data_IF_610426842029
#
_entry.id   IF_610426842029
#
_cell.length_a   1.000
_cell.length_b   1.000
_cell.length_c   1.000
_cell.angle_alpha   90.00
_cell.angle_beta   90.00
_cell.angle_gamma   90.00
#
_symmetry.space_group_name_H-M   'P 1'
#
loop_
_entity.id
_entity.type
_entity.pdbx_description
1 polymer ?
#
# COMPACT_ATOMS: atom_id res chain seq x y z
N UNK A 1 -28.19 -34.75 -19.37
CA UNK A 1 -28.28 -33.61 -18.04
C UNK A 1 -26.43 -33.79 -18.04
N UNK A 2 -26.06 -32.70 -18.37
CA UNK A 2 -24.76 -32.48 -18.46
C UNK A 2 -24.56 -30.97 -17.27
N UNK A 3 -23.74 -31.73 -16.31
CA UNK A 3 -23.55 -30.58 -15.13
C UNK A 3 -22.10 -29.98 -15.79
N UNK A 4 -22.31 -28.82 -16.15
CA UNK A 4 -21.11 -28.41 -16.70
C UNK A 4 -20.75 -27.81 -15.41
N UNK A 5 -19.69 -28.24 -14.66
CA UNK A 5 -19.47 -27.70 -13.37
C UNK A 5 -18.65 -25.88 -13.67
N UNK A 6 -19.17 -25.50 -13.04
CA UNK A 6 -19.21 -24.10 -12.91
C UNK A 6 -17.77 -23.61 -11.97
N UNK A 7 -16.90 -24.36 -12.35
CA UNK A 7 -15.75 -23.93 -11.31
C UNK A 7 -15.60 -22.45 -11.78
N UNK A 8 -16.65 -21.65 -10.69
CA UNK A 8 -16.33 -19.96 -10.44
C UNK A 8 -15.00 -19.83 -10.01
N UNK A 9 -14.06 -19.62 -10.98
CA UNK A 9 -12.73 -19.06 -10.66
C UNK A 9 -12.57 -17.90 -9.58
N UNK A 10 -12.58 -18.44 -7.97
CA UNK A 10 -12.78 -17.70 -6.82
C UNK A 10 -11.38 -16.51 -7.23
N UNK A 11 -11.55 -15.44 -7.87
CA UNK A 11 -10.06 -15.34 -8.35
C UNK A 11 -10.39 -13.85 -6.76
N UNK A 12 -9.82 -14.34 -5.62
CA UNK A 12 -9.09 -14.19 -4.40
C UNK A 12 -8.35 -12.78 -5.17
N UNK A 13 -9.05 -11.21 -4.76
CA UNK A 13 -7.69 -10.00 -5.12
C UNK A 13 -6.82 -10.19 -4.31
N UNK A 14 -5.47 -9.85 -5.49
CA UNK A 14 -4.29 -9.66 -4.94
C UNK A 14 -3.79 -7.65 -4.62
N UNK A 15 -3.69 -7.84 -3.30
CA UNK A 15 -3.52 -6.12 -2.83
C UNK A 15 -1.79 -5.72 -3.58
N UNK A 16 -1.57 -5.40 -4.44
CA UNK A 16 -0.10 -4.78 -4.56
C UNK A 16 0.00 -2.98 -3.99
N UNK A 17 1.32 -3.26 -2.98
CA UNK A 17 1.92 -1.68 -3.26
C UNK A 17 1.88 -1.16 -4.39
N UNK A 18 1.44 0.19 -4.56
CA UNK A 18 1.79 1.38 -5.42
C UNK A 18 3.19 1.63 -5.19
N UNK A 19 3.57 1.50 -6.80
CA UNK A 19 5.28 1.85 -6.93
C UNK A 19 5.61 3.14 -7.09
N UNK A 20 4.80 4.26 -7.66
CA UNK A 20 4.88 5.75 -7.79
C UNK A 20 4.45 6.35 -6.56
N UNK A 21 4.98 7.50 -6.15
CA UNK A 21 4.96 8.63 -5.27
C UNK A 21 3.29 8.59 -5.12
N UNK A 22 3.29 9.07 -6.03
CA UNK A 22 1.56 9.64 -7.16
C UNK A 22 0.49 8.76 -5.95
N UNK A 23 0.38 7.38 -6.69
CA UNK A 23 -0.37 5.87 -6.35
C UNK A 23 -0.08 6.03 -4.89
N UNK A 24 0.75 6.17 -4.08
CA UNK A 24 1.09 6.12 -2.52
C UNK A 24 0.46 7.20 -2.07
N UNK A 25 0.89 8.51 -2.60
CA UNK A 25 -0.30 9.44 -1.97
C UNK A 25 -1.90 9.51 -1.93
N UNK A 26 -2.33 8.88 -3.52
CA UNK A 26 -3.73 8.54 -3.78
C UNK A 26 -4.13 7.14 -2.65
N UNK A 27 -3.53 6.53 -2.54
CA UNK A 27 -3.51 5.08 -1.72
C UNK A 27 -3.67 5.26 -0.32
N UNK A 28 -2.91 6.75 0.28
CA UNK A 28 -2.79 7.06 1.75
C UNK A 28 -4.46 7.83 1.69
N UNK A 29 -4.49 8.70 0.44
CA UNK A 29 -5.89 8.99 0.88
C UNK A 29 -7.18 8.41 0.99
N UNK A 30 -7.29 7.40 0.78
CA UNK A 30 -8.04 7.00 0.18
C UNK A 30 -8.55 5.34 1.76
N UNK A 31 -7.42 4.80 2.01
CA UNK A 31 -7.25 4.36 3.16
C UNK A 31 -7.00 4.21 4.89
N UNK A 32 -6.39 5.62 4.65
CA UNK A 32 -6.39 5.93 6.06
C UNK A 32 -7.29 6.68 6.51
N UNK A 33 -7.92 6.58 7.83
CA UNK A 33 -8.91 7.32 8.62
C UNK A 33 -8.67 8.94 8.27
N UNK A 34 -7.53 9.12 8.65
CA UNK A 34 -6.59 10.67 8.52
C UNK A 34 -5.59 10.68 7.77
N UNK A 35 -5.37 11.39 6.61
CA UNK A 35 -4.51 11.70 5.70
C UNK A 35 -4.16 13.10 5.41
N UNK A 36 -2.92 14.31 6.01
CA UNK A 36 -2.76 15.71 5.53
C UNK A 36 -1.66 15.42 4.99
N UNK A 37 -1.58 16.27 3.81
CA UNK A 37 -0.12 16.76 3.12
C UNK A 37 -0.15 17.86 3.21
N UNK A 38 1.28 18.71 3.75
CA UNK A 38 1.67 20.00 3.39
C UNK A 38 2.98 20.37 2.81
N UNK A 39 2.91 21.07 1.41
CA UNK A 39 4.55 21.10 0.29
C UNK A 39 5.41 22.23 1.75
N UNK A 40 4.70 22.91 2.35
CA UNK A 40 5.34 24.30 3.03
C UNK A 40 5.36 25.08 2.21
N UNK A 41 5.91 26.04 2.64
CA UNK A 41 7.16 27.43 1.74
C UNK A 41 8.10 27.43 1.96
N UNK A 42 8.17 26.49 3.26
CA UNK A 42 9.91 27.01 3.36
C UNK A 42 10.21 25.68 3.86
N UNK A 43 11.60 25.24 4.03
CA UNK A 43 12.15 23.72 3.72
C UNK A 43 12.24 23.22 4.60
N UNK A 44 11.29 23.84 6.16
CA UNK A 44 11.25 22.37 7.30
C UNK A 44 9.59 22.54 7.51
N UNK A 45 8.17 23.22 6.56
CA UNK A 45 7.35 23.59 6.57
C UNK A 45 7.03 22.52 6.33
N UNK A 46 7.01 21.56 5.13
CA UNK A 46 6.35 20.24 4.79
C UNK A 46 6.14 19.05 5.65
N UNK A 47 5.30 18.48 5.67
CA UNK A 47 4.11 17.84 6.91
C UNK A 47 3.50 17.14 6.13
N UNK A 48 3.76 15.16 6.52
CA UNK A 48 2.42 14.46 6.06
C UNK A 48 2.11 14.15 7.34
N UNK A 49 0.86 13.93 7.82
CA UNK A 49 0.09 13.19 8.33
C UNK A 49 -0.50 12.12 8.16
N UNK A 50 -0.69 11.24 8.55
CA UNK A 50 -1.47 9.80 8.59
C UNK A 50 -1.99 8.73 9.72
N UNK A 51 -3.03 8.25 9.56
CA UNK A 51 -3.30 7.36 10.50
C UNK A 51 -4.60 6.57 9.81
N UNK A 52 -4.38 4.73 10.72
CA UNK A 52 -5.01 4.05 10.68
C UNK A 52 -5.16 3.21 11.53
N UNK A 53 -6.57 3.26 12.23
CA UNK A 53 -7.01 2.34 13.70
C UNK A 53 -6.03 3.13 14.68
N UNK A 54 -5.34 2.61 15.36
CA UNK A 54 -4.17 3.11 16.72
C UNK A 54 -2.69 3.49 15.87
N UNK A 55 -2.84 3.22 14.66
CA UNK A 55 -1.07 3.60 13.95
C UNK A 55 -1.65 5.45 13.41
N UNK A 56 -0.33 6.02 13.75
CA UNK A 56 -0.47 7.58 13.63
C UNK A 56 0.98 7.75 13.45
N UNK A 57 1.33 8.37 12.18
CA UNK A 57 2.38 9.09 11.77
C UNK A 57 2.61 10.06 11.09
N UNK A 58 3.30 11.16 11.86
CA UNK A 58 3.56 12.57 11.33
C UNK A 58 5.02 12.63 10.78
N UNK A 59 5.51 12.79 9.72
CA UNK A 59 6.53 13.29 9.50
C UNK A 59 6.64 14.67 8.98
N UNK A 60 7.80 15.39 9.11
CA UNK A 60 8.08 17.13 8.49
C UNK A 60 9.10 16.72 7.83
N UNK A 61 9.55 17.19 6.43
CA UNK A 61 10.56 16.48 5.45
C UNK A 61 10.91 17.92 4.88
N UNK A 62 12.28 17.69 3.73
CA UNK A 62 12.31 19.39 3.01
C UNK A 62 11.05 18.68 1.82
N UNK A 63 10.80 19.73 0.72
CA UNK A 63 10.15 19.61 -0.55
C UNK A 63 11.32 18.37 -1.43
N UNK A 64 12.62 18.59 -1.77
CA UNK A 64 12.92 17.72 -2.42
C UNK A 64 13.21 15.97 -2.02
N UNK A 65 12.73 15.94 -0.53
CA UNK A 65 12.53 14.62 -0.07
C UNK A 65 11.39 14.02 0.14
N UNK A 66 10.08 14.74 -0.47
CA UNK A 66 8.89 14.11 -0.87
C UNK A 66 8.68 12.86 -1.22
N UNK A 67 9.33 12.31 -2.18
CA UNK A 67 9.57 10.86 -2.21
C UNK A 67 9.69 10.30 -1.30
N UNK A 68 10.94 10.20 -0.86
CA UNK A 68 11.31 8.92 0.37
C UNK A 68 10.34 9.67 1.85
N UNK A 69 10.00 10.58 2.04
CA UNK A 69 8.59 10.70 3.46
C UNK A 69 7.35 10.42 2.85
N UNK A 70 7.05 10.35 1.53
CA UNK A 70 5.71 9.46 0.93
C UNK A 70 6.26 8.08 1.42
N UNK A 71 7.14 7.87 0.74
CA UNK A 71 7.93 5.91 0.75
C UNK A 71 7.58 5.83 2.05
N UNK A 72 8.09 6.32 3.41
CA UNK A 72 8.01 5.90 4.56
C UNK A 72 6.66 5.79 5.48
N UNK A 73 6.11 6.83 5.24
CA UNK A 73 4.32 6.78 5.54
C UNK A 73 3.61 5.98 5.26
N UNK A 74 3.58 6.06 3.97
CA UNK A 74 2.98 4.75 2.94
C UNK A 74 3.64 3.00 3.13
N UNK A 75 4.69 2.76 3.86
CA UNK A 75 4.68 1.09 4.25
C UNK A 75 4.36 1.31 5.54
N UNK A 76 4.61 2.23 6.37
CA UNK A 76 3.64 2.37 7.55
C UNK A 76 2.37 2.03 7.50
N UNK A 77 1.77 2.53 7.26
CA UNK A 77 0.33 2.40 7.03
C UNK A 77 0.07 1.30 5.91
N UNK A 78 0.33 0.91 4.71
CA UNK A 78 0.04 -0.28 4.33
C UNK A 78 0.53 -1.71 5.18
N UNK A 79 1.74 -1.32 6.40
CA UNK A 79 1.40 -2.72 7.08
C UNK A 79 0.61 -2.45 8.31
N UNK A 80 0.07 -1.42 8.45
CA UNK A 80 -0.98 -1.57 9.60
C UNK A 80 -2.34 -1.66 9.12
N UNK A 81 -1.90 -1.76 7.60
CA UNK A 81 -3.86 -2.08 6.69
C UNK A 81 -4.08 -3.04 6.73
N UNK A 82 -5.41 -3.94 7.16
CA UNK A 82 -5.98 -4.89 6.90
C UNK A 82 -6.58 -4.87 5.98
N UNK A 83 -6.37 -5.58 4.30
CA UNK A 83 -7.93 -5.91 3.76
C UNK A 83 -9.08 -6.54 4.38
N UNK A 84 -10.37 -6.45 4.01
CA UNK A 84 -11.20 -6.78 4.26
C UNK A 84 -11.51 -8.14 3.55
N UNK A 85 -10.48 -7.89 2.76
CA UNK A 85 -10.80 -9.26 1.90
C UNK A 85 -9.32 -9.40 0.77
N UNK A 86 -9.01 -10.33 0.19
CA UNK A 86 -7.78 -10.90 -0.13
C UNK A 86 -6.58 -10.94 0.03
N UNK A 87 -5.54 -11.08 -0.08
CA UNK A 87 -4.34 -11.20 0.20
C UNK A 87 -3.14 -9.71 0.25
N UNK A 88 -2.80 -8.91 0.81
CA UNK A 88 -1.72 -8.28 1.12
C UNK A 88 -0.06 -8.35 1.19
N UNK A 89 0.33 -7.86 -0.07
CA UNK A 89 1.64 -8.33 -0.08
C UNK A 89 2.68 -7.32 0.53
N UNK A 90 3.27 -7.64 1.53
CA UNK A 90 4.08 -6.79 2.58
C UNK A 90 4.81 -6.62 2.04
N UNK A 91 6.17 -5.92 2.57
CA UNK A 91 7.43 -5.40 2.14
C UNK A 91 7.88 -6.34 3.51
N UNK A 92 8.25 -7.85 3.20
CA UNK A 92 9.27 -8.47 4.48
C UNK A 92 9.42 -9.41 4.26
N UNK A 93 10.88 -10.13 3.70
CA UNK A 93 11.03 -11.31 2.94
C UNK A 93 10.37 -12.30 1.94
N UNK A 94 10.11 -11.87 0.70
CA UNK A 94 10.31 -12.37 -0.17
C UNK A 94 11.28 -12.00 -1.17
N UNK A 95 12.42 -12.67 -1.40
CA UNK A 95 13.49 -12.71 -2.55
C UNK A 95 12.66 -12.55 -3.66
N UNK A 96 13.07 -12.10 -4.95
CA UNK A 96 12.55 -12.19 -6.45
C UNK A 96 11.98 -13.91 -6.63
N UNK A 97 12.69 -14.96 -6.52
CA UNK A 97 12.23 -16.08 -6.15
C UNK A 97 10.85 -16.18 -5.85
N UNK A 98 10.39 -15.93 -4.88
CA UNK A 98 8.91 -16.48 -3.69
C UNK A 98 7.86 -15.27 -4.83
N UNK A 99 7.98 -14.30 -5.20
CA UNK A 99 7.00 -13.19 -6.25
C UNK A 99 6.93 -14.51 -7.27
N UNK A 100 7.73 -14.83 -7.78
CA UNK A 100 7.82 -16.35 -9.09
C UNK A 100 7.16 -18.01 -8.77
N UNK A 101 7.41 -17.94 -7.97
CA UNK A 101 6.47 -19.14 -6.96
C UNK A 101 4.91 -18.29 -6.45
N UNK A 102 4.68 -17.38 -6.27
CA UNK A 102 3.22 -17.15 -6.24
C UNK A 102 2.29 -16.88 -7.50
N UNK A 103 3.71 -16.02 -8.47
CA UNK A 103 2.76 -15.95 -9.80
C UNK A 103 2.88 -17.36 -10.41
N UNK A 104 3.27 -17.85 -10.20
CA UNK A 104 3.15 -19.16 -10.56
C UNK A 104 1.96 -19.96 -9.79
N UNK A 105 1.87 -19.92 -8.64
CA UNK A 105 0.53 -20.57 -8.09
C UNK A 105 -1.29 -20.06 -7.82
N UNK A 106 -0.81 -18.35 -8.69
CA UNK A 106 -2.07 -17.83 -8.97
C UNK A 106 -2.28 -18.24 -10.49
N UNK A 107 -1.63 -18.95 -11.13
CA UNK A 107 -1.90 -19.77 -12.63
C UNK A 107 -2.46 -20.67 -12.89
N UNK A 108 -2.86 -21.37 -11.85
CA UNK A 108 -3.24 -22.81 -11.59
C UNK A 108 -4.68 -22.45 -11.00
#
# INVERSE_FOLDING_TARGET
MNAIDTLAESKTPLHNPSSCTCGRIVWLSTHCDFFAMNMGTNERDARIDAKIGDVYRGVQFRPDMLKDAVSGVFWEMWNAWEPAEGIKVAQGGMTCLALHRLAAYCRQ
#
